data_IF_075109308893
#
_entry.id   IF_075109308893
#
_cell.length_a   1.000
_cell.length_b   1.000
_cell.length_c   1.000
_cell.angle_alpha   90.00
_cell.angle_beta   90.00
_cell.angle_gamma   90.00
#
_symmetry.space_group_name_H-M   'P 1'
#
loop_
_entity.id
_entity.type
_entity.pdbx_description
1 polymer ?
#
# COMPACT_ATOMS: atom_id res chain seq x y z
N UNK A 1 -6.88 -31.73 1.54
CA UNK A 1 -8.15 -30.52 1.68
C UNK A 1 -7.67 -29.67 0.78
N UNK A 2 -8.40 -28.67 -0.31
CA UNK A 2 -8.12 -27.63 -0.91
C UNK A 2 -7.64 -25.98 -0.32
N UNK A 3 -6.53 -25.85 -0.33
CA UNK A 3 -5.81 -24.82 0.09
C UNK A 3 -6.14 -23.62 -0.85
N UNK A 4 -7.18 -23.00 -0.03
CA UNK A 4 -8.10 -21.74 -0.65
C UNK A 4 -6.33 -20.44 -0.76
N UNK A 5 -6.68 -20.20 -1.70
CA UNK A 5 -5.77 -18.94 -1.99
C UNK A 5 -6.46 -17.80 -1.63
N UNK A 6 -5.54 -16.85 -0.39
CA UNK A 6 -6.40 -15.38 0.13
C UNK A 6 -6.44 -14.83 -0.39
N UNK A 7 -7.74 -13.81 -0.54
CA UNK A 7 -8.11 -12.98 -0.71
C UNK A 7 -7.87 -11.28 -0.93
N UNK A 8 -6.95 -10.87 -1.72
CA UNK A 8 -6.92 -9.36 -0.74
C UNK A 8 -7.62 -8.60 -1.27
N UNK A 9 -7.60 -7.76 -0.04
CA UNK A 9 -8.83 -6.47 0.38
C UNK A 9 -8.46 -5.37 -0.62
N UNK A 10 -8.11 -5.72 -1.57
CA UNK A 10 -8.06 -4.12 -2.88
C UNK A 10 -9.39 -2.82 -2.13
N UNK A 11 -10.65 -3.48 -2.53
CA UNK A 11 -11.12 -2.47 -2.68
C UNK A 11 -11.28 -1.86 -1.16
N UNK A 12 -11.36 -2.42 -0.30
CA UNK A 12 -11.09 -1.99 1.28
C UNK A 12 -9.92 -1.39 1.94
N UNK A 13 -8.73 -1.56 0.80
CA UNK A 13 -7.56 -0.81 1.44
C UNK A 13 -7.29 0.56 0.49
N UNK A 14 -7.62 0.38 -0.97
CA UNK A 14 -7.57 1.67 -1.52
C UNK A 14 -9.35 2.50 -0.98
N UNK A 15 -10.09 2.25 -0.56
CA UNK A 15 -11.04 3.19 0.34
C UNK A 15 -10.43 3.63 1.06
N UNK A 16 -9.48 2.64 2.20
CA UNK A 16 -9.44 3.01 3.65
C UNK A 16 -8.37 4.14 3.04
N UNK A 17 -7.43 4.17 2.29
CA UNK A 17 -6.62 5.14 1.72
C UNK A 17 -6.98 6.45 1.06
N UNK A 18 -8.37 6.53 0.31
CA UNK A 18 -8.37 7.52 0.04
C UNK A 18 -9.63 8.55 1.46
N UNK A 19 -9.83 7.96 2.16
CA UNK A 19 -10.46 8.50 3.31
C UNK A 19 -9.29 9.05 4.40
N UNK A 20 -8.16 8.43 4.08
CA UNK A 20 -6.81 9.14 4.87
C UNK A 20 -6.61 8.50 6.32
N UNK A 21 -7.51 7.20 6.21
CA UNK A 21 -7.35 6.52 6.98
C UNK A 21 -6.43 5.11 6.94
N UNK A 22 -5.50 5.73 7.30
CA UNK A 22 -3.56 4.91 7.01
C UNK A 22 -3.61 4.06 7.77
N UNK A 23 -3.91 3.56 9.31
CA UNK A 23 -4.01 2.86 9.96
C UNK A 23 -4.95 1.67 9.66
N UNK A 24 -6.00 1.92 9.67
CA UNK A 24 -6.69 1.11 9.21
C UNK A 24 -6.32 0.10 7.71
N UNK A 25 -5.76 0.95 6.86
CA UNK A 25 -4.99 0.38 5.64
C UNK A 25 -4.15 -0.70 5.87
N UNK A 26 -3.15 -0.17 6.79
CA UNK A 26 -2.12 -1.33 7.45
C UNK A 26 -2.83 -2.56 8.03
N UNK A 27 -4.15 -2.13 9.10
CA UNK A 27 -4.65 -3.36 9.65
C UNK A 27 -4.98 -4.65 8.49
N UNK A 28 -5.60 -3.87 7.40
CA UNK A 28 -6.02 -4.75 6.34
C UNK A 28 -4.99 -5.66 5.92
N UNK A 29 -3.76 -5.15 5.33
CA UNK A 29 -2.83 -5.40 4.95
C UNK A 29 -2.01 -6.67 5.78
N UNK A 30 -2.58 -6.08 6.65
CA UNK A 30 -1.47 -7.12 8.30
C UNK A 30 -2.27 -8.55 8.24
N UNK A 31 -3.45 -8.22 8.54
CA UNK A 31 -4.44 -9.45 8.73
C UNK A 31 -4.15 -10.36 7.10
N UNK A 32 -4.20 -9.68 5.73
CA UNK A 32 -3.80 -10.68 4.42
C UNK A 32 -2.59 -11.12 4.46
N UNK A 33 -1.40 -10.39 5.05
CA UNK A 33 -0.04 -11.42 5.64
C UNK A 33 -0.50 -12.33 6.77
N UNK A 34 -1.14 -12.34 7.15
CA UNK A 34 -1.31 -13.71 8.22
C UNK A 34 -1.78 -14.58 7.35
N UNK A 35 -3.12 -14.61 6.98
CA UNK A 35 -4.24 -15.51 5.99
C UNK A 35 -3.06 -16.09 5.02
N UNK A 36 -2.10 -15.12 3.94
CA UNK A 36 -1.16 -15.44 3.25
C UNK A 36 -0.32 -16.74 3.90
N UNK A 37 0.00 -16.39 4.94
CA UNK A 37 1.40 -16.89 5.27
C UNK A 37 0.68 -18.45 6.00
N UNK A 38 -0.45 -18.63 6.28
CA UNK A 38 -1.41 -19.99 6.89
C UNK A 38 -1.81 -20.45 5.85
N UNK A 39 -1.87 -19.93 4.64
CA UNK A 39 -2.08 -20.73 3.18
C UNK A 39 -0.88 -21.23 3.06
N UNK A 40 0.23 -20.41 3.07
CA UNK A 40 1.27 -20.83 2.58
C UNK A 40 1.90 -22.16 2.99
N UNK A 41 1.76 -22.31 4.61
CA UNK A 41 2.57 -23.09 5.30
C UNK A 41 1.33 -24.52 5.01
N UNK A 42 0.05 -24.70 4.54
CA UNK A 42 -0.32 -25.79 4.39
C UNK A 42 -0.58 -25.99 3.36
N UNK A 43 0.11 -25.81 2.28
CA UNK A 43 0.01 -25.79 0.40
C UNK A 43 1.31 -26.80 0.20
N UNK A 44 0.95 -27.51 -1.00
CA UNK A 44 1.98 -28.17 -1.74
C UNK A 44 1.89 -27.59 -2.69
N UNK A 45 3.06 -27.08 -3.03
CA UNK A 45 3.17 -25.71 -4.57
C UNK A 45 3.19 -26.60 -5.57
N UNK A 46 4.12 -27.92 -5.39
CA UNK A 46 4.70 -28.96 -6.17
C UNK A 46 2.99 -29.70 -7.14
N UNK A 47 1.83 -29.94 -6.22
CA UNK A 47 0.40 -30.31 -6.65
C UNK A 47 -0.47 -29.16 -7.12
N UNK A 48 -0.36 -28.12 -6.86
CA UNK A 48 -1.12 -26.76 -7.00
C UNK A 48 -0.86 -25.96 -7.64
N UNK A 49 -2.06 -25.54 -8.64
CA UNK A 49 -1.91 -24.73 -9.81
C UNK A 49 -1.60 -23.43 -9.39
N UNK A 50 -0.44 -22.93 -10.10
CA UNK A 50 -0.07 -21.98 -9.95
C UNK A 50 -0.41 -20.74 -10.61
N UNK A 51 -1.39 -20.95 -11.12
CA UNK A 51 -2.21 -19.44 -11.40
C UNK A 51 -2.64 -19.00 -10.67
N UNK A 52 -3.60 -19.72 -9.65
CA UNK A 52 -4.32 -18.51 -8.92
C UNK A 52 -3.17 -17.61 -7.73
N UNK A 53 -2.23 -17.99 -7.39
CA UNK A 53 -1.26 -17.33 -6.46
C UNK A 53 -0.61 -16.15 -7.77
N UNK A 54 -0.43 -16.39 -8.74
CA UNK A 54 0.27 -15.67 -9.72
C UNK A 54 -0.70 -14.52 -9.86
N UNK A 55 -2.28 -14.58 -10.32
CA UNK A 55 -3.12 -13.51 -10.06
C UNK A 55 -3.13 -13.06 -8.93
N UNK A 56 -2.53 -13.79 -7.89
CA UNK A 56 -2.68 -12.93 -6.61
C UNK A 56 -1.43 -11.69 -6.61
N UNK A 57 -0.47 -12.56 -7.01
CA UNK A 57 1.06 -11.98 -7.11
C UNK A 57 1.47 -10.24 -7.54
N UNK A 58 0.34 -10.78 -8.91
CA UNK A 58 -0.61 -9.68 -9.95
C UNK A 58 -0.87 -8.17 -9.10
N UNK A 59 -1.69 -8.92 -8.21
CA UNK A 59 -2.97 -7.66 -7.72
C UNK A 59 -2.12 -7.15 -6.44
N UNK A 60 -1.42 -7.73 -5.97
CA UNK A 60 -0.50 -7.15 -4.94
C UNK A 60 0.29 -6.22 -5.57
N UNK A 61 1.02 -6.37 -6.74
CA UNK A 61 2.46 -5.98 -7.49
C UNK A 61 1.29 -4.32 -7.61
N UNK A 62 0.01 -4.61 -8.60
CA UNK A 62 -0.63 -2.98 -8.48
C UNK A 62 -0.86 -2.56 -7.02
N UNK A 63 -1.50 -3.15 -6.19
CA UNK A 63 -1.67 -2.47 -5.09
C UNK A 63 -0.31 -1.81 -4.64
N UNK A 64 0.79 -2.30 -4.98
CA UNK A 64 2.14 -1.45 -4.23
C UNK A 64 2.44 -0.62 -5.54
N UNK A 65 2.14 -0.72 -6.59
CA UNK A 65 2.47 0.68 -7.44
C UNK A 65 1.37 1.58 -7.09
N UNK A 66 -0.21 1.85 -6.54
CA UNK A 66 -0.56 2.76 -6.45
C UNK A 66 0.10 3.21 -4.65
N UNK A 67 0.08 2.19 -4.15
CA UNK A 67 1.25 3.06 -2.29
C UNK A 67 2.13 3.71 -3.06
N UNK A 68 2.66 3.80 -3.68
CA UNK A 68 4.08 4.21 -4.16
C UNK A 68 3.75 5.47 -4.80
N UNK A 69 2.57 5.50 -6.02
CA UNK A 69 2.00 6.98 -6.58
C UNK A 69 1.47 7.86 -5.37
N UNK A 70 0.70 7.31 -4.41
CA UNK A 70 0.54 8.27 -3.03
C UNK A 70 1.68 8.89 -2.21
N UNK A 71 2.31 7.68 -1.99
CA UNK A 71 4.04 8.24 -1.05
C UNK A 71 4.61 9.16 -1.84
N UNK A 72 4.84 9.08 -3.25
CA UNK A 72 5.61 10.12 -4.35
C UNK A 72 4.77 11.33 -4.33
N UNK A 73 3.34 11.61 -4.70
CA UNK A 73 2.49 12.67 -4.49
C UNK A 73 2.53 13.32 -3.26
N UNK A 74 2.47 12.73 -2.03
CA UNK A 74 2.93 13.34 -0.75
C UNK A 74 4.51 14.03 -0.51
N UNK A 75 4.88 13.32 -0.64
CA UNK A 75 6.88 13.89 -0.88
C UNK A 75 6.76 15.17 -1.37
N UNK A 76 5.94 14.91 -2.83
CA UNK A 76 6.45 16.44 -3.93
C UNK A 76 5.42 17.43 -3.14
N UNK A 77 4.36 16.88 -2.32
CA UNK A 77 3.31 18.10 -1.66
C UNK A 77 4.26 18.68 -0.15
N UNK A 78 4.52 17.92 0.38
CA UNK A 78 5.91 18.06 1.32
C UNK A 78 7.10 18.96 0.93
N UNK A 79 7.59 18.80 -0.16
CA UNK A 79 8.68 19.41 -0.71
C UNK A 79 8.20 20.99 -1.42
N UNK A 80 7.03 20.52 -1.76
CA UNK A 80 6.33 22.23 -1.94
C UNK A 80 6.38 23.07 -0.84
N UNK A 81 5.47 22.78 0.44
CA UNK A 81 5.27 23.33 1.80
C UNK A 81 6.52 24.00 2.00
N UNK A 82 7.91 22.99 2.05
CA UNK A 82 9.11 23.40 2.60
C UNK A 82 9.64 24.24 2.12
N UNK A 83 9.65 24.45 0.25
CA UNK A 83 9.91 25.58 -0.39
C UNK A 83 9.46 26.93 0.17
N UNK A 84 8.15 26.89 0.33
CA UNK A 84 6.97 28.05 0.36
C UNK A 84 7.14 28.40 1.45
N UNK A 85 7.55 27.94 2.68
CA UNK A 85 8.30 28.14 4.18
C UNK A 85 9.46 28.87 4.00
N UNK A 86 10.70 28.30 3.35
CA UNK A 86 11.68 29.00 3.10
C UNK A 86 11.47 30.39 2.21
N UNK A 87 10.85 30.72 1.28
CA UNK A 87 10.62 31.80 0.74
C UNK A 87 9.84 32.61 1.42
N UNK A 88 8.69 32.42 2.46
CA UNK A 88 7.99 33.29 2.88
C UNK A 88 9.12 33.65 4.19
N UNK A 89 9.92 32.81 4.99
CA UNK A 89 10.74 33.41 5.85
C UNK A 89 11.81 34.31 5.17
N UNK A 90 12.88 33.90 4.29
CA UNK A 90 13.43 35.29 3.45
C UNK A 90 13.02 35.97 2.79
N UNK A 91 11.65 36.35 2.76
CA UNK A 91 10.97 37.45 2.35
C UNK A 91 10.69 38.82 3.85
N UNK A 92 10.24 37.70 4.92
CA UNK A 92 10.55 38.57 6.13
C UNK A 92 11.73 38.58 6.56
N UNK A 93 12.44 37.94 6.23
CA UNK A 93 14.01 38.68 6.87
C UNK A 93 14.33 39.94 6.02
N UNK A 94 14.06 39.98 5.08
CA UNK A 94 14.31 41.14 4.11
C UNK A 94 13.46 42.30 4.14
N UNK A 95 12.59 42.24 4.64
CA UNK A 95 11.40 43.57 4.60
C UNK A 95 11.26 43.91 6.19
N UNK A 96 12.22 43.59 7.32
CA UNK A 96 12.42 43.98 8.49
C UNK A 96 14.10 44.90 8.54
#
# INVERSE_FOLDING_TARGET
>A
MSVAVPVLPESEVRAAMHAEHWERAFELLAEHDRELRQALESVDLTKTSAAPWRELLERQTALLHDLSVVRDETAAILARMGRERRGALAYRTLAG
#
